data_IF_885866102500
#
_entry.id   IF_885866102500
#
_cell.length_a   1.000
_cell.length_b   1.000
_cell.length_c   1.000
_cell.angle_alpha   90.00
_cell.angle_beta   90.00
_cell.angle_gamma   90.00
#
_symmetry.space_group_name_H-M   'P 1'
#
loop_
_entity.id
_entity.type
_entity.pdbx_description
1 polymer ?
#
# COMPACT_ATOMS: atom_id res chain seq x y z
N UNK A 1 3.14 -22.24 -9.80
CA UNK A 1 4.48 -21.93 -9.53
C UNK A 1 4.68 -21.11 -10.16
N UNK A 2 5.28 -19.81 -9.38
CA UNK A 2 5.72 -18.98 -9.68
C UNK A 2 7.32 -19.39 -10.45
N UNK A 3 7.38 -18.63 -11.73
CA UNK A 3 8.47 -18.94 -12.31
C UNK A 3 9.26 -17.74 -12.18
N UNK A 4 10.52 -18.05 -11.49
CA UNK A 4 12.13 -16.78 -11.19
C UNK A 4 12.41 -17.57 -12.86
N UNK A 5 12.82 -15.71 -13.29
CA UNK A 5 13.83 -15.76 -14.09
C UNK A 5 14.92 -15.22 -13.77
N UNK A 6 16.07 -16.01 -14.15
CA UNK A 6 18.02 -15.26 -13.93
C UNK A 6 17.83 -14.09 -14.82
N UNK A 7 18.55 -12.86 -14.49
CA UNK A 7 18.43 -11.87 -15.35
C UNK A 7 20.56 -11.27 -15.11
N UNK A 8 21.30 -11.20 -15.78
CA UNK A 8 22.25 -10.97 -15.78
C UNK A 8 22.56 -9.35 -15.99
N UNK A 9 22.88 -8.62 -15.54
CA UNK A 9 23.00 -6.95 -15.25
C UNK A 9 24.39 -6.30 -15.40
N UNK A 10 25.14 -5.55 -16.01
CA UNK A 10 26.01 -4.43 -15.03
C UNK A 10 25.79 -3.32 -14.42
N UNK A 11 26.31 -3.32 -13.60
CA UNK A 11 26.63 -2.36 -12.76
C UNK A 11 27.62 -1.88 -12.38
N UNK A 12 27.25 -0.15 -12.01
CA UNK A 12 28.60 0.40 -11.44
C UNK A 12 28.76 -0.04 -10.51
N UNK A 13 30.37 -0.29 -9.66
CA UNK A 13 30.58 -0.38 -8.58
C UNK A 13 30.27 0.23 -7.32
N UNK A 14 29.95 1.37 -7.30
CA UNK A 14 29.42 2.05 -6.72
C UNK A 14 27.69 1.33 -6.18
N UNK A 15 27.19 1.23 -7.06
CA UNK A 15 25.79 0.48 -6.45
C UNK A 15 26.00 -1.22 -6.06
N UNK A 16 26.98 -1.80 -6.40
CA UNK A 16 27.49 -3.31 -5.96
C UNK A 16 28.06 -2.98 -4.42
N UNK A 17 29.20 -2.19 -4.51
CA UNK A 17 29.04 -1.62 -2.96
C UNK A 17 28.15 -1.48 -2.14
N UNK A 18 27.58 -0.36 -2.43
CA UNK A 18 25.51 -0.62 -2.06
C UNK A 18 24.76 -1.74 -1.65
N UNK A 19 24.60 -2.30 -2.76
CA UNK A 19 24.26 -3.38 -2.33
C UNK A 19 24.17 -4.73 -1.43
N UNK A 20 25.87 -4.56 -0.85
CA UNK A 20 26.46 -4.92 0.04
C UNK A 20 26.26 -4.81 1.37
N UNK A 21 26.53 -4.00 1.51
CA UNK A 21 26.53 -2.91 2.42
C UNK A 21 24.84 -2.92 3.36
N UNK A 22 24.14 -2.67 1.87
CA UNK A 22 22.85 -3.20 2.49
C UNK A 22 22.36 -4.17 3.22
N UNK A 23 22.57 -5.08 1.98
CA UNK A 23 22.29 -6.39 2.40
C UNK A 23 23.03 -7.07 4.07
N UNK A 24 24.14 -6.61 4.56
CA UNK A 24 24.45 -6.74 5.98
C UNK A 24 23.82 -5.92 6.62
N UNK A 25 23.19 -4.70 6.34
CA UNK A 25 22.70 -3.47 7.45
C UNK A 25 21.51 -4.18 7.73
N UNK A 26 20.33 -4.80 6.61
CA UNK A 26 18.97 -5.03 6.90
C UNK A 26 19.25 -6.81 6.94
N UNK A 27 20.10 -7.39 6.99
CA UNK A 27 19.89 -8.95 6.77
C UNK A 27 19.84 -9.83 6.21
N UNK A 28 19.75 -9.20 4.70
CA UNK A 28 19.49 -9.76 3.44
C UNK A 28 20.49 -11.03 2.98
N UNK A 29 19.36 -12.24 2.74
CA UNK A 29 20.27 -13.78 2.08
C UNK A 29 21.17 -13.43 0.75
N UNK A 30 20.40 -12.90 0.16
CA UNK A 30 21.11 -12.20 -0.99
C UNK A 30 21.57 -11.14 -2.00
N UNK A 31 22.34 -10.76 -2.68
CA UNK A 31 22.07 -8.87 -3.58
C UNK A 31 20.98 -9.09 -4.02
N UNK A 32 20.17 -10.78 -4.85
CA UNK A 32 19.56 -10.77 -5.94
C UNK A 32 17.72 -10.01 -4.72
N UNK A 33 17.97 -10.61 -3.49
CA UNK A 33 16.72 -10.12 -2.27
C UNK A 33 16.76 -8.65 -2.03
N UNK A 34 17.84 -7.80 -1.85
CA UNK A 34 18.28 -6.73 -1.98
C UNK A 34 17.67 -5.35 -3.13
N UNK A 35 17.47 -6.07 -4.36
CA UNK A 35 17.36 -6.19 -5.63
C UNK A 35 15.64 -5.97 -5.78
N UNK A 36 14.91 -7.80 -5.11
CA UNK A 36 13.94 -7.67 -5.24
C UNK A 36 13.51 -6.25 -4.12
N UNK A 37 13.99 -6.63 -3.13
CA UNK A 37 13.14 -5.50 -2.44
C UNK A 37 12.63 -4.08 -3.13
N UNK A 38 14.26 -3.44 -3.73
CA UNK A 38 14.09 -2.24 -4.38
C UNK A 38 13.13 -2.47 -5.58
N UNK A 39 12.92 -3.21 -6.24
CA UNK A 39 12.03 -3.00 -7.25
C UNK A 39 10.66 -3.16 -6.87
N UNK A 40 10.19 -3.54 -5.56
CA UNK A 40 8.80 -3.81 -4.68
C UNK A 40 8.98 -2.04 -4.27
N UNK A 41 9.54 -1.72 -3.63
CA UNK A 41 9.81 0.05 -3.69
C UNK A 41 9.50 0.78 -4.74
N UNK A 42 9.99 0.37 -5.61
CA UNK A 42 9.45 1.17 -7.12
C UNK A 42 8.30 1.27 -7.13
N UNK A 43 7.65 -0.24 -7.84
CA UNK A 43 6.37 -0.20 -7.89
C UNK A 43 5.04 0.40 -6.87
N UNK A 44 5.56 0.28 -5.41
CA UNK A 44 4.49 1.14 -4.68
C UNK A 44 5.21 2.52 -4.67
N UNK A 45 5.50 3.37 -5.36
CA UNK A 45 6.00 4.47 -5.85
C UNK A 45 5.06 4.64 -6.57
N UNK A 46 5.33 4.03 -7.75
CA UNK A 46 4.10 4.45 -9.24
C UNK A 46 2.70 3.81 -8.86
N UNK A 47 2.28 3.14 -7.60
CA UNK A 47 1.13 2.91 -7.23
C UNK A 47 1.11 4.26 -6.47
N UNK A 48 1.44 4.70 -5.31
CA UNK A 48 1.43 5.87 -4.45
C UNK A 48 0.97 7.54 -5.36
N UNK A 49 1.50 7.46 -6.74
CA UNK A 49 1.29 8.34 -7.84
C UNK A 49 0.23 8.32 -8.39
N UNK A 50 0.09 6.67 -8.81
CA UNK A 50 -1.39 6.72 -9.54
C UNK A 50 -2.89 7.06 -8.57
N UNK A 51 -2.33 6.88 -7.42
CA UNK A 51 -3.86 6.65 -6.63
C UNK A 51 -3.97 8.29 -6.21
N UNK A 52 -2.34 9.07 -6.12
CA UNK A 52 -2.61 9.99 -6.09
C UNK A 52 -3.66 11.41 -7.39
N UNK A 53 -2.83 10.87 -8.59
CA UNK A 53 -3.61 11.30 -9.62
C UNK A 53 -5.08 11.23 -9.84
N UNK A 54 -5.62 9.68 -9.57
CA UNK A 54 -6.64 9.46 -9.45
C UNK A 54 -7.71 10.31 -8.21
N UNK A 55 -7.19 10.00 -7.03
CA UNK A 55 -7.74 10.75 -6.23
C UNK A 55 -7.79 12.23 -6.34
N UNK A 56 -7.23 13.05 -7.19
CA UNK A 56 -7.50 14.81 -7.85
C UNK A 56 -8.67 14.33 -8.93
N UNK A 57 -9.42 13.55 -9.14
CA UNK A 57 -10.17 13.64 -10.38
C UNK A 57 -11.37 12.94 -9.72
N UNK A 58 -11.46 13.17 -8.01
CA UNK A 58 -12.80 12.86 -7.46
C UNK A 58 -13.70 13.42 -8.33
N UNK A 59 -14.99 13.01 -7.93
CA UNK A 59 -16.29 13.70 -8.12
C UNK A 59 -17.08 14.09 -7.21
N UNK A 60 -17.20 15.24 -6.38
CA UNK A 60 -17.91 15.41 -5.34
C UNK A 60 -19.17 15.38 -5.44
N UNK A 61 -20.18 14.92 -6.87
CA UNK A 61 -21.21 14.28 -6.73
C UNK A 61 -21.35 12.99 -6.15
N UNK A 62 -20.59 11.98 -5.56
CA UNK A 62 -20.00 11.11 -4.94
C UNK A 62 -20.30 11.37 -3.54
N UNK A 63 -20.63 12.92 -2.94
CA UNK A 63 -20.79 12.83 -1.56
C UNK A 63 -21.96 12.51 -1.16
N UNK A 64 -22.61 12.53 -1.82
CA UNK A 64 -24.61 12.38 -1.50
C UNK A 64 -24.28 10.88 -1.21
N UNK A 65 -23.48 10.22 -1.37
CA UNK A 65 -23.64 8.61 -1.25
C UNK A 65 -23.25 8.43 0.04
N UNK A 66 -22.57 9.33 0.73
CA UNK A 66 -21.33 8.98 1.78
C UNK A 66 -22.12 7.92 2.91
N UNK A 67 -23.51 8.95 3.38
CA UNK A 67 -24.27 8.82 4.50
C UNK A 67 -25.67 7.52 3.77
N UNK A 68 -25.41 7.11 2.67
CA UNK A 68 -26.63 5.73 2.23
C UNK A 68 -26.68 4.62 2.92
N UNK A 69 -27.53 4.52 3.60
CA UNK A 69 -28.13 2.95 4.41
C UNK A 69 -27.18 3.40 5.87
N UNK A 70 -26.23 4.30 6.42
CA UNK A 70 -25.93 4.76 7.44
C UNK A 70 -27.61 5.24 8.50
N UNK A 71 -28.83 5.60 7.64
CA UNK A 71 -30.01 6.00 8.04
C UNK A 71 -30.78 4.38 8.68
N UNK A 72 -30.15 3.46 9.59
CA UNK A 72 -30.80 2.81 9.74
C UNK A 72 -31.45 2.94 10.90
N UNK A 73 -32.97 2.98 11.09
CA UNK A 73 -33.90 2.98 12.34
C UNK A 73 -33.03 2.56 13.54
N UNK A 74 -32.05 3.76 13.87
CA UNK A 74 -32.27 3.42 15.52
C UNK A 74 -33.07 3.72 16.33
N UNK A 75 -34.04 2.80 16.02
CA UNK A 75 -35.13 3.12 17.57
C UNK A 75 -34.50 2.82 18.79
N UNK A 76 -33.54 3.68 19.50
CA UNK A 76 -33.80 3.71 20.73
C UNK A 76 -34.94 3.58 21.47
N UNK A 77 -35.29 2.03 21.94
CA UNK A 77 -36.19 1.81 22.73
C UNK A 77 -35.82 2.07 23.93
N UNK A 78 -36.12 3.74 24.01
CA UNK A 78 -36.34 4.22 25.98
C UNK A 78 -37.57 3.40 26.44
N UNK A 79 -36.87 2.14 26.85
CA UNK A 79 -38.21 1.75 27.71
C UNK A 79 -38.08 2.36 29.26
N UNK A 80 -38.71 3.78 29.59
CA UNK A 80 -38.16 4.52 30.59
C UNK A 80 -39.59 3.53 31.62
N UNK A 81 -39.94 2.45 32.25
CA UNK A 81 -40.34 2.55 33.15
C UNK A 81 -40.30 3.45 34.17
N UNK A 82 -41.80 3.95 34.30
CA UNK A 82 -41.69 4.99 34.99
C UNK A 82 -43.29 4.82 35.56
N UNK A 83 -43.95 4.37 37.21
CA UNK A 83 -45.02 3.90 37.15
C UNK A 83 -45.53 5.92 37.60
N UNK A 84 -46.93 5.85 37.32
CA UNK A 84 -47.91 6.79 38.46
C UNK A 84 -49.34 5.83 38.12
#
# INVERSE_FOLDING_TARGET
MAQAKEISISLPTSLVQFIESYKIAKGCQSPSQVIELALELLQNQDLEESYRQASSEIDSAWDITVADGLTDDIRVIIAFGGTV
#
